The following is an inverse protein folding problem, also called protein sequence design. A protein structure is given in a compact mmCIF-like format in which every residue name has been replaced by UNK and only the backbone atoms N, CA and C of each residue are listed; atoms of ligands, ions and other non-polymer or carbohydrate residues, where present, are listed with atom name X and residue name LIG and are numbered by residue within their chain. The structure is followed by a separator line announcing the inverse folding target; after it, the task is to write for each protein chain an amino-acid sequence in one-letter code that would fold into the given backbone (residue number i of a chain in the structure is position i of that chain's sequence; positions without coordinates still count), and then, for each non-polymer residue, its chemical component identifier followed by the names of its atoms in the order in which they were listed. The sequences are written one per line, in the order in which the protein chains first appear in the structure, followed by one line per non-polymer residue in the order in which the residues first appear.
data_IF_000100215513
#
_entry.id   IF_000100215513
#
_cell.length_a   1.000
_cell.length_b   1.000
_cell.length_c   1.000
_cell.angle_alpha   90.00
_cell.angle_beta   90.00
_cell.angle_gamma   90.00
#
_symmetry.space_group_name_H-M   'P 1'
#
loop_
_entity.id
_entity.type
_entity.pdbx_description
1 polymer ?
#
# COMPACT_ATOMS: atom_id res chain seq x y z
N UNK A 1 14.39 -12.41 2.19
CA UNK A 1 14.91 -13.32 0.76
C UNK A 1 13.48 -13.45 0.01
N UNK A 2 13.00 -13.41 -0.65
CA UNK A 2 11.73 -14.03 -1.42
C UNK A 2 11.86 -15.27 -2.20
N UNK A 3 11.01 -16.21 -2.03
CA UNK A 3 10.85 -17.23 -2.02
C UNK A 3 11.65 -17.99 -3.78
N UNK A 4 11.41 -16.98 -5.11
CA UNK A 4 11.73 -16.72 -6.30
C UNK A 4 12.60 -16.17 -6.27
N UNK A 5 13.79 -15.85 -5.96
CA UNK A 5 15.14 -15.46 -6.17
C UNK A 5 15.94 -16.43 -6.68
N UNK A 6 16.33 -15.67 -8.09
CA UNK A 6 17.18 -17.03 -8.92
C UNK A 6 16.69 -17.60 -9.68
N UNK A 7 15.25 -17.82 -9.60
CA UNK A 7 14.00 -18.59 -10.81
C UNK A 7 14.47 -17.83 -11.97
N UNK A 8 14.26 -18.49 -12.85
CA UNK A 8 13.64 -18.15 -14.47
C UNK A 8 12.31 -17.58 -14.55
N UNK A 9 11.85 -16.23 -14.84
CA UNK A 9 10.64 -15.66 -15.08
C UNK A 9 9.99 -15.88 -16.48
N UNK A 10 9.36 -16.12 -16.69
CA UNK A 10 8.29 -16.56 -17.90
C UNK A 10 8.84 -15.05 -19.29
N UNK A 11 9.01 -14.26 -18.41
CA UNK A 11 9.61 -13.40 -19.67
C UNK A 11 11.30 -13.06 -20.13
N UNK A 12 11.47 -14.39 -19.37
CA UNK A 12 13.61 -15.09 -19.35
C UNK A 12 14.07 -14.16 -18.92
N UNK A 13 13.86 -13.25 -17.82
CA UNK A 13 14.86 -12.58 -16.96
C UNK A 13 14.81 -13.18 -15.72
N UNK A 14 15.91 -13.49 -14.88
CA UNK A 14 16.05 -14.04 -13.34
C UNK A 14 14.89 -13.10 -12.61
N UNK A 15 14.35 -13.59 -11.64
CA UNK A 15 13.87 -13.31 -10.76
C UNK A 15 14.72 -12.37 -9.65
N UNK A 16 14.54 -11.04 -9.93
CA UNK A 16 15.82 -10.32 -8.49
C UNK A 16 14.90 -9.89 -7.30
N UNK A 17 15.50 -9.63 -6.15
CA UNK A 17 14.98 -9.67 -5.32
C UNK A 17 14.57 -8.14 -4.94
N UNK A 18 13.57 -7.85 -4.02
CA UNK A 18 12.66 -6.70 -4.61
C UNK A 18 12.66 -6.45 -2.52
N UNK A 19 13.29 -5.46 -2.80
CA UNK A 19 13.72 -3.90 -0.96
C UNK A 19 12.49 -3.55 -1.49
N UNK A 20 11.14 -3.23 -0.22
CA UNK A 20 9.93 -2.64 -0.62
C UNK A 20 10.51 -1.41 0.72
N UNK A 21 10.03 -0.33 0.30
CA UNK A 21 9.61 0.66 1.48
C UNK A 21 8.59 1.43 1.46
N UNK A 22 8.03 1.31 2.82
CA UNK A 22 6.40 2.00 2.43
C UNK A 22 6.81 3.49 3.15
N UNK A 23 6.06 4.00 2.77
CA UNK A 23 5.82 5.55 3.73
C UNK A 23 4.51 6.14 3.26
N UNK A 24 4.11 6.90 4.28
CA UNK A 24 2.63 7.78 4.39
C UNK A 24 3.31 8.90 4.44
N UNK A 25 3.24 9.51 2.90
CA UNK A 25 3.72 11.21 2.87
C UNK A 25 2.85 12.05 3.70
N UNK A 26 1.41 11.75 4.46
CA UNK A 26 1.03 12.84 5.48
C UNK A 26 0.95 12.63 6.76
N UNK A 27 1.50 11.53 6.91
CA UNK A 27 1.98 11.11 8.32
C UNK A 27 3.52 12.00 8.80
N UNK A 28 4.38 12.40 8.05
CA UNK A 28 5.24 13.47 8.24
C UNK A 28 5.45 14.65 7.39
N UNK A 29 5.85 16.19 7.98
CA UNK A 29 6.34 16.97 7.09
C UNK A 29 6.76 16.88 6.07
N UNK A 30 6.71 18.00 5.14
CA UNK A 30 7.66 18.22 3.86
C UNK A 30 9.24 18.36 3.67
N UNK A 31 9.51 19.12 5.22
CA UNK A 31 10.92 18.96 5.70
C UNK A 31 11.17 17.55 5.92
N UNK A 32 10.65 16.83 6.65
CA UNK A 32 10.88 15.43 7.06
C UNK A 32 10.93 14.49 5.88
N UNK A 33 10.19 14.87 4.96
CA UNK A 33 10.01 13.82 3.67
C UNK A 33 11.13 14.21 2.96
N UNK A 34 11.73 15.57 2.37
CA UNK A 34 12.56 16.17 1.70
C UNK A 34 13.85 16.81 2.34
N UNK A 35 14.26 16.91 3.16
CA UNK A 35 14.71 17.82 4.02
C UNK A 35 14.63 19.32 4.19
N UNK A 36 15.20 19.61 4.75
CA UNK A 36 14.88 21.08 5.28
C UNK A 36 15.90 21.65 6.33
N UNK A 37 16.04 23.27 5.57
CA UNK A 37 17.28 24.13 6.15
C UNK A 37 16.32 24.33 7.58
N UNK A 38 17.07 24.40 8.72
CA UNK A 38 16.85 25.16 9.77
C UNK A 38 17.78 26.44 9.84
N UNK A 39 16.94 27.20 10.02
CA UNK A 39 17.05 28.73 10.20
C UNK A 39 18.11 29.35 11.21
N UNK A 40 17.56 28.76 12.23
CA UNK A 40 18.31 28.48 13.66
C UNK A 40 19.65 27.85 13.80
N UNK A 41 19.55 26.98 13.17
CA UNK A 41 20.91 26.01 14.00
C UNK A 41 21.54 26.43 12.21
N UNK A 42 21.34 27.11 11.53
CA UNK A 42 22.01 27.19 9.78
C UNK A 42 22.23 25.60 9.37
N UNK A 43 21.85 24.59 9.90
CA UNK A 43 22.25 23.17 9.73
C UNK A 43 21.03 22.69 8.51
N UNK A 44 21.77 21.84 7.79
CA UNK A 44 20.41 21.01 6.65
C UNK A 44 20.42 19.55 7.58
N UNK A 45 18.80 19.40 7.69
CA UNK A 45 18.56 17.97 7.51
C UNK A 45 18.43 17.45 6.55
N UNK A 46 18.61 16.26 6.27
CA UNK A 46 17.68 15.21 4.89
C UNK A 46 16.63 14.72 5.54
N UNK A 47 15.91 14.72 4.56
CA UNK A 47 14.13 14.00 4.53
C UNK A 47 14.88 12.13 4.56
N UNK A 48 13.93 11.65 5.21
CA UNK A 48 13.94 10.37 4.85
C UNK A 48 13.71 9.92 3.54
N UNK A 49 12.75 10.11 2.51
CA UNK A 49 13.07 9.92 1.31
C UNK A 49 14.22 10.33 0.62
N UNK A 50 14.68 11.46 0.39
CA UNK A 50 16.19 11.55 0.03
C UNK A 50 17.47 10.94 0.37
N UNK A 51 16.92 10.30 1.90
CA UNK A 51 18.65 9.48 2.27
C UNK A 51 18.14 8.12 2.18
N UNK A 52 17.04 7.60 1.83
CA UNK A 52 16.39 5.95 0.93
C UNK A 52 16.43 6.56 0.00
N UNK A 53 16.26 7.09 -1.35
CA UNK A 53 16.69 7.15 -2.54
C UNK A 53 18.05 7.39 -2.82
N UNK A 54 19.15 8.00 -1.95
CA UNK A 54 20.61 7.99 -2.38
C UNK A 54 21.50 6.75 -2.04
N UNK A 55 20.73 5.92 -0.59
CA UNK A 55 21.27 4.94 -0.47
C UNK A 55 21.10 4.25 -1.71
N UNK A 56 19.88 3.74 -1.71
CA UNK A 56 19.05 3.02 -2.90
C UNK A 56 20.20 3.61 -4.24
N UNK A 57 20.77 4.61 -4.31
CA UNK A 57 21.08 4.99 -5.73
C UNK A 57 22.51 4.69 -5.56
N UNK A 58 23.20 4.26 -4.59
CA UNK A 58 24.47 4.36 -4.33
C UNK A 58 24.75 3.07 -4.67
N UNK A 59 23.63 1.83 -4.03
CA UNK A 59 23.49 0.75 -4.23
C UNK A 59 24.12 -0.14 -5.46
N UNK A 60 25.14 -0.90 -5.54
CA UNK A 60 25.08 -1.28 -7.04
C UNK A 60 24.68 -2.87 -7.30
N UNK A 61 23.80 -3.49 -6.57
CA UNK A 61 23.18 -4.73 -6.39
C UNK A 61 22.25 -4.62 -7.67
N UNK A 62 21.64 -6.19 -8.13
CA UNK A 62 21.07 -6.16 -8.92
C UNK A 62 19.44 -6.06 -8.50
N UNK A 63 19.18 -5.88 -7.30
CA UNK A 63 18.21 -6.13 -6.59
C UNK A 63 17.34 -4.68 -6.70
N UNK A 64 15.63 -4.92 -6.99
CA UNK A 64 14.86 -4.17 -7.22
C UNK A 64 14.58 -3.57 -5.83
N UNK A 65 14.17 -2.19 -6.10
CA UNK A 65 14.11 -1.20 -4.77
C UNK A 65 13.04 -0.48 -5.43
N UNK A 66 11.92 -0.41 -4.90
CA UNK A 66 10.94 -0.39 -4.30
C UNK A 66 9.92 0.80 -3.60
N UNK A 67 9.92 2.16 -3.72
CA UNK A 67 9.18 2.98 -3.19
C UNK A 67 7.92 3.02 -2.68
N UNK A 68 7.04 2.67 -1.90
CA UNK A 68 5.40 3.13 -2.12
C UNK A 68 5.07 4.22 -0.96
N UNK A 69 4.16 4.74 -1.22
CA UNK A 69 3.88 6.08 -0.45
C UNK A 69 2.21 5.69 -0.78
N UNK A 70 1.94 5.39 0.69
CA UNK A 70 0.69 4.84 0.82
C UNK A 70 -0.33 5.83 1.86
N UNK A 71 -1.02 6.32 1.19
CA UNK A 71 -1.94 7.81 1.73
C UNK A 71 -2.34 8.84 0.63
N UNK A 72 -2.82 9.47 0.84
CA UNK A 72 -3.94 10.18 0.03
C UNK A 72 -3.19 11.15 -0.80
N UNK A 73 -2.93 11.76 -1.82
CA UNK A 73 -2.18 12.69 -2.80
C UNK A 73 -2.50 14.17 -2.35
N UNK A 74 -1.29 14.84 -1.85
CA UNK A 74 -1.57 16.47 -1.41
C UNK A 74 -0.81 17.22 -2.80
N UNK A 75 -1.62 18.25 -3.12
CA UNK A 75 -1.01 18.91 -3.92
C UNK A 75 0.62 19.94 -4.13
N UNK A 76 0.96 20.27 -2.74
CA UNK A 76 1.84 20.32 -2.22
C UNK A 76 3.50 19.47 -2.46
N UNK A 77 3.38 18.32 -1.67
CA UNK A 77 4.33 17.23 -1.92
C UNK A 77 4.47 16.98 -3.52
N UNK A 78 3.27 16.59 -3.81
CA UNK A 78 3.40 15.56 -5.25
C UNK A 78 3.78 16.95 -6.60
N UNK A 79 3.70 18.02 -6.45
CA UNK A 79 4.19 19.06 -6.75
C UNK A 79 6.37 18.82 -7.24
N UNK A 80 6.50 19.28 -6.03
CA UNK A 80 8.10 18.53 -5.55
C UNK A 80 8.58 16.93 -6.39
N UNK A 81 7.45 16.35 -6.52
CA UNK A 81 7.95 15.11 -7.30
C UNK A 81 7.73 14.98 -8.96
N UNK A 82 7.15 16.58 -8.88
CA UNK A 82 7.01 16.39 -10.92
C UNK A 82 8.84 16.04 -11.22
N UNK A 83 9.64 16.73 -10.55
CA UNK A 83 11.09 16.14 -11.82
C UNK A 83 11.53 14.77 -11.78
N UNK A 84 11.05 13.76 -10.59
CA UNK A 84 11.39 12.61 -10.34
C UNK A 84 10.47 11.87 -11.22
N UNK A 85 9.19 11.86 -11.66
CA UNK A 85 8.18 11.26 -12.39
C UNK A 85 8.23 11.46 -13.88
N UNK A 86 9.17 12.49 -14.08
CA UNK A 86 9.15 12.62 -15.53
C UNK A 86 10.22 11.95 -15.97
N UNK A 87 10.18 11.97 -17.65
CA UNK A 87 11.37 11.21 -18.07
C UNK A 87 13.32 11.06 -17.40
N UNK A 88 13.35 12.41 -16.60
CA UNK A 88 14.49 12.23 -16.17
C UNK A 88 14.52 11.52 -15.44
N UNK A 89 13.77 11.11 -14.35
CA UNK A 89 13.91 10.47 -12.94
C UNK A 89 14.73 11.19 -12.08
N UNK A 90 14.88 12.46 -12.51
CA UNK A 90 15.62 13.04 -11.08
C UNK A 90 14.89 13.50 -9.71
N UNK A 91 15.62 13.48 -8.51
CA UNK A 91 14.70 13.82 -7.14
C UNK A 91 15.62 15.62 -7.12
N UNK A 92 15.07 16.15 -7.43
CA UNK A 92 15.96 17.70 -7.07
C UNK A 92 15.16 17.95 -5.64
N UNK A 93 16.19 18.30 -4.99
CA UNK A 93 16.06 18.37 -3.33
C UNK A 93 16.34 20.45 -3.17
N UNK A 94 15.34 20.88 -2.19
CA UNK A 94 15.58 22.42 -2.03
C UNK A 94 17.17 22.69 -1.63
N UNK A 95 17.85 21.71 -1.10
CA UNK A 95 19.27 22.13 -1.36
C UNK A 95 20.29 22.41 -2.14
N UNK A 96 19.34 22.10 -3.11
CA UNK A 96 19.96 22.13 -4.88
C UNK A 96 20.67 20.82 -5.16
N UNK A 97 20.81 19.57 -4.33
CA UNK A 97 21.33 18.30 -4.48
C UNK A 97 19.93 17.52 -5.64
N UNK A 98 20.70 17.04 -6.57
CA UNK A 98 19.98 15.85 -7.64
C UNK A 98 19.85 14.97 -7.69
N UNK A 99 19.39 13.83 -7.51
CA UNK A 99 19.78 12.61 -7.46
C UNK A 99 19.18 11.73 -8.22
N UNK A 100 19.91 10.93 -8.84
CA UNK A 100 18.96 10.23 -10.09
C UNK A 100 18.93 9.02 -9.74
N UNK A 101 17.57 8.52 -10.22
CA UNK A 101 16.96 7.01 -9.91
C UNK A 101 17.77 6.09 -10.83
N UNK A 102 18.27 4.79 -10.51
CA UNK A 102 18.49 3.70 -11.60
C UNK A 102 17.36 3.20 -12.08
N UNK A 103 17.49 2.14 -12.83
CA UNK A 103 16.24 1.27 -13.34
C UNK A 103 15.96 0.17 -12.90
N UNK A 104 17.11 0.17 -11.55
CA UNK A 104 16.34 -0.80 -10.30
C UNK A 104 15.34 -0.58 -9.54
N UNK A 105 15.16 0.62 -9.48
CA UNK A 105 13.83 1.69 -8.81
C UNK A 105 12.81 2.15 -9.46
N UNK A 106 11.89 1.98 -8.29
CA UNK A 106 10.33 2.03 -9.22
C UNK A 106 9.65 3.13 -7.89
N UNK A 107 9.34 3.73 -7.98
CA UNK A 107 8.08 4.70 -6.88
C UNK A 107 6.63 4.78 -7.33
N UNK A 108 6.01 3.83 -6.48
CA UNK A 108 4.76 3.36 -6.90
C UNK A 108 4.19 3.95 -5.67
N UNK A 109 2.58 4.82 -6.29
CA UNK A 109 1.86 5.09 -5.00
C UNK A 109 0.05 4.69 -4.83
N UNK A 110 0.19 4.03 -3.76
CA UNK A 110 -1.08 3.72 -3.37
C UNK A 110 -2.00 4.96 -3.22
N UNK A 111 -3.19 5.43 -3.41
CA UNK A 111 -3.84 6.09 -3.47
C UNK A 111 -5.13 6.02 -3.40
N UNK A 112 -6.43 6.69 -2.61
CA UNK A 112 -7.69 6.38 -2.72
C UNK A 112 -8.58 6.86 -4.15
N UNK A 113 -8.32 8.64 -4.34
CA UNK A 113 -8.37 9.73 -5.26
C UNK A 113 -7.04 10.24 -5.72
N UNK A 114 -7.62 10.43 -6.88
CA UNK A 114 -6.54 11.54 -7.36
C UNK A 114 -7.32 12.93 -7.65
N UNK A 115 -8.47 13.70 -7.02
CA UNK A 115 -9.02 14.51 -7.05
C UNK A 115 -8.42 16.23 -7.32
N UNK A 116 -7.22 16.11 -6.37
CA UNK A 116 -6.40 16.87 -5.89
C UNK A 116 -5.00 17.67 -6.70
N UNK A 117 -5.04 16.38 -7.73
CA UNK A 117 -3.34 15.97 -8.23
C UNK A 117 -3.85 16.81 -10.13
N UNK A 118 -2.69 17.22 -10.20
CA UNK A 118 -3.03 18.04 -11.74
C UNK A 118 -2.88 17.06 -12.46
N UNK A 119 -3.84 16.84 -14.08
CA UNK A 119 -3.96 16.19 -15.11
C UNK A 119 -2.33 16.12 -15.64
N UNK A 120 -1.46 17.28 -15.59
CA UNK A 120 -0.61 17.00 -16.19
C UNK A 120 0.53 16.23 -15.65
N UNK A 121 0.60 15.97 -14.17
CA UNK A 121 1.41 15.32 -13.30
C UNK A 121 0.53 13.67 -13.27
N UNK A 122 -0.75 13.62 -13.41
CA UNK A 122 -0.97 12.18 -13.67
C UNK A 122 -0.72 11.78 -14.53
N UNK A 123 -0.21 12.50 -15.69
CA UNK A 123 -0.18 11.98 -16.85
C UNK A 123 1.42 11.36 -17.48
N UNK A 124 2.45 11.64 -16.56
CA UNK A 124 3.77 11.34 -16.69
C UNK A 124 3.74 9.62 -15.85
N UNK A 125 2.34 9.46 -14.90
CA UNK A 125 2.76 8.33 -14.50
C UNK A 125 1.60 7.26 -14.42
N UNK A 126 1.98 5.99 -15.08
CA UNK A 126 1.16 5.22 -15.36
C UNK A 126 -0.14 4.24 -14.38
N UNK A 127 -1.08 4.94 -14.80
CA UNK A 127 -2.32 4.24 -14.38
C UNK A 127 -2.86 2.96 -13.85
N UNK A 128 -3.17 2.34 -12.66
CA UNK A 128 -3.90 1.21 -12.47
C UNK A 128 -4.90 1.26 -11.42
N UNK A 129 -6.22 1.43 -12.69
CA UNK A 129 -7.45 1.28 -11.44
C UNK A 129 -7.69 -0.07 -10.80
N UNK A 130 -8.12 0.09 -9.63
CA UNK A 130 -8.86 -0.94 -9.22
C UNK A 130 -10.06 -1.44 -8.45
N UNK A 131 -10.54 -1.71 -8.89
CA UNK A 131 -12.44 -1.69 -8.60
C UNK A 131 -12.68 -2.12 -7.63
N UNK A 132 -13.13 -2.31 -6.57
CA UNK A 132 -13.32 -3.10 -5.45
C UNK A 132 -14.25 -4.33 -5.89
N UNK A 133 -15.18 -3.72 -6.53
CA UNK A 133 -16.64 -4.99 -6.94
C UNK A 133 -15.85 -5.88 -7.59
N UNK A 134 -14.58 -5.69 -8.03
CA UNK A 134 -13.90 -7.26 -9.15
C UNK A 134 -13.42 -8.24 -8.19
N UNK A 135 -12.38 -7.73 -7.02
CA UNK A 135 -12.36 -8.23 -6.12
C UNK A 135 -13.40 -9.34 -5.47
N UNK A 136 -14.61 -8.56 -4.82
CA UNK A 136 -15.85 -9.20 -4.26
C UNK A 136 -15.30 -9.51 -2.57
N UNK A 137 -16.27 -9.98 -2.24
CA UNK A 137 -16.34 -10.35 -0.41
C UNK A 137 -15.92 -11.72 -0.43
N UNK A 138 -15.71 -12.47 -1.05
CA UNK A 138 -15.28 -14.38 -1.02
C UNK A 138 -14.09 -14.46 -0.48
N UNK A 139 -13.00 -13.69 -1.72
CA UNK A 139 -11.47 -14.05 -0.89
C UNK A 139 -11.22 -13.25 0.03
N UNK A 140 -12.25 -12.49 0.91
CA UNK A 140 -11.79 -12.30 2.37
C UNK A 140 -12.14 -13.57 3.55
N UNK A 141 -13.67 -13.87 2.99
CA UNK A 141 -13.71 -15.43 3.93
C UNK A 141 -13.16 -16.47 3.33
N UNK A 142 -12.51 -16.68 2.51
CA UNK A 142 -11.43 -17.98 1.63
C UNK A 142 -10.55 -17.63 2.30
N UNK A 143 -9.99 -16.39 3.07
CA UNK A 143 -8.30 -15.87 3.27
C UNK A 143 -8.86 -15.97 5.20
N UNK A 144 -9.83 -15.83 5.70
CA UNK A 144 -10.07 -16.01 7.04
C UNK A 144 -10.67 -17.34 7.09
N UNK A 145 -10.96 -18.16 6.50
CA UNK A 145 -11.10 -19.37 6.49
C UNK A 145 -10.01 -20.34 7.12
N UNK A 146 -9.17 -20.03 6.14
CA UNK A 146 -7.48 -20.21 6.28
C UNK A 146 -6.80 -20.38 7.91
N UNK A 147 -7.63 -19.51 8.05
CA UNK A 147 -6.37 -18.87 9.39
C UNK A 147 -7.49 -19.28 10.41
N UNK A 148 -8.31 -19.97 10.25
CA UNK A 148 -9.57 -20.94 11.37
C UNK A 148 -8.50 -21.74 12.54
N UNK A 149 -8.09 -21.83 13.90
CA UNK A 149 -7.90 -22.35 14.69
C UNK A 149 -8.32 -23.88 14.42
N UNK A 150 -6.79 -24.60 14.76
CA UNK A 150 -7.79 -25.97 14.49
C UNK A 150 -8.50 -26.82 15.02
N UNK A 151 -9.17 -26.36 16.52
CA UNK A 151 -9.82 -26.50 16.91
C UNK A 151 -11.49 -26.27 16.45
N UNK A 152 -11.44 -25.77 15.09
CA UNK A 152 -12.40 -25.00 14.80
C UNK A 152 -12.65 -25.88 13.39
N UNK A 153 -11.30 -26.01 12.82
CA UNK A 153 -11.38 -26.02 11.24
C UNK A 153 -12.08 -26.91 10.82
N UNK A 154 -12.24 -27.91 11.62
CA UNK A 154 -13.56 -28.80 10.81
C UNK A 154 -14.75 -28.91 10.70
N UNK A 155 -15.14 -27.45 10.90
CA UNK A 155 -16.10 -26.67 11.14
C UNK A 155 -16.18 -25.60 9.87
N UNK A 156 -15.16 -25.42 8.96
CA UNK A 156 -15.11 -24.55 7.90
C UNK A 156 -16.03 -24.92 6.96
N UNK A 157 -16.66 -25.49 6.53
CA UNK A 157 -17.79 -25.80 5.51
C UNK A 157 -18.93 -25.43 6.08
N UNK A 158 -18.99 -25.82 7.13
CA UNK A 158 -20.22 -24.85 7.90
C UNK A 158 -19.91 -23.25 7.61
N UNK A 159 -19.57 -22.99 7.99
CA UNK A 159 -19.24 -21.21 7.71
C UNK A 159 -19.31 -20.90 6.86
N UNK A 160 -18.39 -21.55 5.65
CA UNK A 160 -18.61 -21.25 4.19
C UNK A 160 -20.21 -21.05 3.78
N UNK A 161 -20.82 -22.10 3.95
CA UNK A 161 -22.37 -21.84 3.31
C UNK A 161 -23.26 -20.77 4.43
N UNK A 162 -22.53 -20.14 5.63
CA UNK A 162 -22.56 -19.11 6.09
C UNK A 162 -23.65 -18.07 5.54
N UNK A 163 -21.77 -17.89 5.48
CA UNK A 163 -21.12 -17.00 4.84
C UNK A 163 -21.61 -16.38 3.24
N UNK A 164 -21.63 -17.41 2.56
CA UNK A 164 -22.39 -17.29 1.56
C UNK A 164 -23.75 -17.02 1.23
N UNK A 165 -24.60 -17.50 2.35
CA UNK A 165 -25.96 -17.22 2.33
C UNK A 165 -26.60 -16.14 2.74
N UNK A 166 -25.86 -15.28 4.14
CA UNK A 166 -26.09 -14.43 4.42
C UNK A 166 -24.96 -12.89 4.49
N UNK A 167 -24.04 -13.25 4.10
CA UNK A 167 -22.94 -12.28 4.14
C UNK A 167 -23.50 -10.95 3.04
N UNK A 168 -23.84 -11.56 1.74
CA UNK A 168 -24.56 -10.47 0.95
C UNK A 168 -25.35 -9.87 0.93
N UNK A 169 -26.56 -10.71 1.49
CA UNK A 169 -28.11 -10.60 2.06
C UNK A 169 -27.85 -9.37 2.80
N UNK A 170 -26.92 -9.67 3.87
CA UNK A 170 -27.09 -8.80 4.55
C UNK A 170 -26.19 -7.35 4.55
N UNK A 171 -25.36 -7.35 3.94
CA UNK A 171 -25.18 -6.11 3.07
C UNK A 171 -25.38 -5.50 2.46
N UNK A 172 -26.58 -6.12 1.22
CA UNK A 172 -27.51 -5.41 0.56
C UNK A 172 -28.59 -4.97 1.15
N UNK A 173 -29.46 -5.65 2.30
CA UNK A 173 -30.20 -5.19 3.05
C UNK A 173 -29.20 -3.79 4.01
N UNK A 174 -28.23 -3.93 4.22
CA UNK A 174 -28.19 -2.58 5.06
C UNK A 174 -27.79 -1.61 4.23
N UNK A 175 -27.52 -1.57 2.35
CA UNK A 175 -27.32 -0.78 1.80
C UNK A 175 -28.92 -0.42 1.17
N UNK A 176 -29.23 -0.70 1.29
CA UNK A 176 -30.88 -0.35 0.76
C UNK A 176 -31.94 -0.02 1.59
N UNK A 177 -32.23 -0.84 2.89
CA UNK A 177 -33.14 -0.34 3.86
C UNK A 177 -32.75 0.36 4.62
N UNK A 178 -31.55 0.25 5.15
CA UNK A 178 -30.97 1.12 6.49
C UNK A 178 -30.21 2.43 6.23
N UNK A 179 -30.60 3.51 6.76
CA UNK A 179 -29.85 5.08 6.90
C UNK A 179 -28.38 4.69 7.43
N UNK A 180 -27.42 4.49 7.00
CA UNK A 180 -25.51 5.29 7.94
C UNK A 180 -25.97 6.05 7.66
N UNK A 181 -25.71 6.65 8.74
CA UNK A 181 -25.19 8.12 9.40
C UNK A 181 -23.50 8.36 8.97
N UNK A 182 -22.59 7.54 9.14
CA UNK A 182 -21.27 7.09 8.49
C UNK A 182 -21.31 6.33 7.60
N UNK A 183 -20.48 6.58 6.04
CA UNK A 183 -20.88 5.77 5.14
C UNK A 183 -19.29 4.66 5.19
N UNK A 184 -19.83 3.09 5.54
CA UNK A 184 -19.15 2.36 5.64
C UNK A 184 -18.38 1.38 4.23
N UNK A 185 -17.51 1.30 4.35
CA UNK A 185 -16.99 0.00 3.45
C UNK A 185 -17.57 -1.47 3.25
N UNK A 186 -18.09 -1.84 2.41
CA UNK A 186 -18.53 -3.43 2.95
C UNK A 186 -17.41 -4.30 3.32
N UNK A 187 -15.89 -4.62 2.79
CA UNK A 187 -15.23 -5.28 3.17
C UNK A 187 -14.82 -5.09 4.44
N UNK A 188 -14.90 -3.78 5.19
CA UNK A 188 -14.12 -2.98 6.48
C UNK A 188 -15.71 -4.10 7.36
N UNK A 189 -16.83 -3.88 6.95
CA UNK A 189 -18.20 -4.42 7.22
C UNK A 189 -17.82 -5.85 7.38
N UNK A 190 -17.28 -6.44 6.31
CA UNK A 190 -17.24 -7.84 6.29
C UNK A 190 -16.29 -8.40 7.18
N UNK A 191 -14.58 -7.70 7.46
CA UNK A 191 -13.99 -7.79 8.65
C UNK A 191 -14.12 -7.72 9.76
N UNK A 192 -15.18 -6.45 10.11
CA UNK A 192 -15.92 -6.13 11.33
C UNK A 192 -16.28 -7.76 12.32
N UNK A 193 -17.22 -8.05 11.25
CA UNK A 193 -17.78 -9.37 11.68
C UNK A 193 -16.70 -10.70 12.01
N UNK A 194 -15.92 -10.90 10.97
CA UNK A 194 -15.09 -12.07 11.24
C UNK A 194 -14.24 -11.58 12.38
N UNK A 195 -13.57 -9.86 12.99
CA UNK A 195 -13.19 -9.71 14.07
C UNK A 195 -13.76 -10.20 15.16
N UNK A 196 -15.24 -10.15 15.11
CA UNK A 196 -16.20 -10.46 16.18
C UNK A 196 -16.53 -11.74 16.10
N UNK A 197 -16.13 -13.15 15.21
CA UNK A 197 -15.88 -14.31 15.71
C UNK A 197 -14.91 -14.69 16.09
N UNK A 198 -13.23 -14.13 15.52
CA UNK A 198 -11.89 -14.14 16.32
C UNK A 198 -12.31 -14.15 17.76
N UNK A 199 -12.93 -13.26 17.93
CA UNK A 199 -13.04 -12.51 19.32
C UNK A 199 -13.61 -13.94 20.32
N UNK A 200 -14.79 -14.73 19.81
CA UNK A 200 -14.92 -15.89 20.20
C UNK A 200 -14.31 -16.86 19.98
N UNK A 201 -13.66 -17.26 19.49
CA UNK A 201 -12.44 -17.93 19.12
C UNK A 201 -11.22 -18.04 19.74
N UNK A 202 -10.86 -16.95 20.29
CA UNK A 202 -10.02 -16.32 21.22
C UNK A 202 -9.58 -17.82 22.16
N UNK A 203 -10.43 -17.90 22.96
CA UNK A 203 -10.55 -18.96 24.38
C UNK A 203 -9.84 -20.61 23.51
N UNK A 204 -10.12 -20.89 22.01
CA UNK A 204 -9.82 -21.89 21.26
C UNK A 204 -8.22 -21.93 21.15
N UNK A 205 -7.73 -20.59 20.82
CA UNK A 205 -6.29 -20.73 20.10
C UNK A 205 -5.54 -21.20 21.60
N UNK A 206 -4.10 -22.34 20.71
CA UNK A 206 -3.40 -22.96 21.72
C UNK A 206 -2.64 -21.42 22.58
N UNK A 207 -3.26 -21.51 23.81
CA UNK A 207 -1.75 -20.56 24.67
C UNK A 207 -0.49 -20.85 24.74
N UNK A 208 0.09 -20.01 23.74
CA UNK A 208 1.38 -20.63 24.52
C UNK A 208 1.50 -20.34 26.17
#
# INVERSE_FOLDING_TARGET
MTSLKGKMSPAGTVFEEVHTYVLNPKSITMGQLYGEFDLMTHEWTDGILSSMIRDGSASSTSDKKWYLFDGPVDAVWIENMNTVLDDNKKLCLTSGEIIKLTESMTMMFEVQDLAVASPATVSRCGMVYLEPSILGLQPFVDCWLRKLPDSVFDHRDSFKSLFDKFLEVSIKFLRKQLKEFVPSVDSNVCFSLMNILDSFFAPFNPRE
#
